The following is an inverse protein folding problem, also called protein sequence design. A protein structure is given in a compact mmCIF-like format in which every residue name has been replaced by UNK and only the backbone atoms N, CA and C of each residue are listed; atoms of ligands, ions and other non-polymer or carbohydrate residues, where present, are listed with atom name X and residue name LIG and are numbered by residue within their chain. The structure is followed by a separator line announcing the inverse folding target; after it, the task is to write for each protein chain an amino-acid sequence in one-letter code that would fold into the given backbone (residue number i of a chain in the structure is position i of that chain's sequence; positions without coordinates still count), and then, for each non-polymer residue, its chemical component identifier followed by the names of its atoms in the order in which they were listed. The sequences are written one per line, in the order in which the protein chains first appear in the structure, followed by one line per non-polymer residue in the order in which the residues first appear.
data_IF_406460675089
#
_entry.id   IF_406460675089
#
_cell.length_a   1.000
_cell.length_b   1.000
_cell.length_c   1.000
_cell.angle_alpha   90.00
_cell.angle_beta   90.00
_cell.angle_gamma   90.00
#
_symmetry.space_group_name_H-M   'P 1'
#
loop_
_entity.id
_entity.type
_entity.pdbx_description
1 polymer ?
#
# COMPACT_ATOMS: atom_id res chain seq x y z
N UNK A 1 7.81 2.84 -7.53
CA UNK A 1 7.11 2.80 -8.72
C UNK A 1 5.74 3.09 -8.30
N UNK A 2 4.50 3.65 -8.88
CA UNK A 2 3.44 3.72 -8.40
C UNK A 2 2.35 3.29 -9.53
N UNK A 3 1.49 2.49 -9.69
CA UNK A 3 0.67 2.25 -10.87
C UNK A 3 -0.82 2.36 -9.90
N UNK A 4 -1.47 3.30 -11.04
CA UNK A 4 -2.57 3.97 -10.57
C UNK A 4 -3.73 3.53 -12.17
N UNK A 5 -4.75 3.35 -11.67
CA UNK A 5 -5.81 2.57 -12.24
C UNK A 5 -7.12 3.93 -11.94
N UNK A 6 -7.65 4.10 -13.02
CA UNK A 6 -8.92 4.51 -12.93
C UNK A 6 -10.07 3.97 -13.62
N UNK A 7 -11.11 4.03 -13.17
CA UNK A 7 -12.05 2.97 -14.04
C UNK A 7 -13.15 3.83 -14.69
N UNK A 8 -13.57 2.83 -15.64
CA UNK A 8 -15.25 3.74 -16.64
C UNK A 8 -15.68 4.42 -15.67
N UNK A 9 -16.29 3.67 -14.14
CA UNK A 9 -16.97 4.02 -13.10
C UNK A 9 -16.54 5.60 -12.65
N UNK A 10 -15.58 5.45 -13.27
CA UNK A 10 -14.59 7.16 -12.45
C UNK A 10 -13.96 6.97 -10.90
N UNK A 11 -13.45 5.50 -10.50
CA UNK A 11 -13.21 5.53 -9.50
C UNK A 11 -11.60 5.44 -9.90
N UNK A 12 -11.22 5.89 -9.08
CA UNK A 12 -9.21 5.87 -9.06
C UNK A 12 -8.49 4.96 -7.73
N UNK A 13 -7.69 3.75 -8.04
CA UNK A 13 -7.06 3.24 -7.05
C UNK A 13 -5.77 2.68 -7.84
N UNK A 14 -4.87 1.61 -7.20
CA UNK A 14 -3.95 1.27 -7.28
C UNK A 14 -2.91 0.70 -6.24
N UNK A 15 -1.20 0.63 -6.51
CA UNK A 15 -0.73 -0.04 -5.67
C UNK A 15 0.41 0.74 -5.59
N UNK A 16 1.55 0.84 -4.31
CA UNK A 16 2.55 1.48 -4.38
C UNK A 16 3.57 0.16 -4.73
N UNK A 17 4.09 0.30 -5.58
CA UNK A 17 5.07 -0.67 -5.89
C UNK A 17 6.57 -0.57 -5.25
N UNK A 18 7.41 -1.45 -3.98
CA UNK A 18 8.25 -0.33 -3.59
C UNK A 18 9.94 -1.25 -4.31
N UNK A 19 9.33 -2.19 -4.92
CA UNK A 19 10.47 -2.72 -6.08
C UNK A 19 10.35 -2.53 -7.82
N UNK A 20 11.79 -2.80 -8.85
CA UNK A 20 11.05 -3.39 -9.86
C UNK A 20 10.75 -3.97 -10.09
N UNK A 21 9.35 -3.97 -11.77
CA UNK A 21 8.43 -5.33 -11.72
C UNK A 21 9.36 -5.88 -12.43
N UNK A 22 9.49 -7.42 -12.52
CA UNK A 22 10.38 -8.19 -12.85
C UNK A 22 9.26 -9.71 -13.32
N UNK A 23 9.52 -10.21 -14.68
CA UNK A 23 8.99 -11.49 -14.63
C UNK A 23 8.77 -12.41 -13.78
N UNK A 24 7.98 -12.72 -13.47
CA UNK A 24 7.69 -13.19 -12.38
C UNK A 24 7.31 -15.08 -12.71
N UNK A 25 6.32 -15.01 -14.05
CA UNK A 25 5.84 -16.13 -14.62
C UNK A 25 4.91 -16.36 -14.07
N UNK A 26 4.90 -17.24 -12.66
CA UNK A 26 3.79 -17.71 -12.15
C UNK A 26 4.38 -18.04 -10.62
N UNK A 27 5.53 -17.02 -10.09
CA UNK A 27 6.00 -17.01 -8.63
C UNK A 27 6.02 -15.51 -8.12
N UNK A 28 5.40 -15.07 -7.21
CA UNK A 28 5.28 -13.89 -6.06
C UNK A 28 6.59 -12.94 -6.02
N UNK A 29 6.61 -12.02 -6.13
CA UNK A 29 7.92 -11.24 -5.98
C UNK A 29 7.65 -9.78 -4.85
N UNK A 30 8.35 -9.11 -4.45
CA UNK A 30 8.33 -8.01 -3.49
C UNK A 30 8.20 -8.22 -2.30
N UNK A 31 8.06 -7.20 -1.57
CA UNK A 31 7.96 -7.39 0.03
C UNK A 31 6.80 -6.63 0.89
N UNK A 32 6.92 -6.93 2.02
CA UNK A 32 5.70 -5.92 3.00
C UNK A 32 5.63 -4.56 2.71
N UNK A 33 6.45 -3.93 2.03
CA UNK A 33 6.12 -2.48 1.71
C UNK A 33 5.45 -2.07 0.60
N UNK A 34 5.09 -2.94 0.00
CA UNK A 34 3.88 -2.76 -0.45
C UNK A 34 2.49 -2.40 -0.28
N UNK A 35 1.80 -1.84 -1.06
CA UNK A 35 0.45 -1.16 -0.69
C UNK A 35 -0.53 -1.10 -1.98
N UNK A 36 -1.78 -1.57 -1.19
CA UNK A 36 -3.00 -1.36 -2.22
C UNK A 36 -3.55 -0.06 -2.20
N UNK A 37 -4.07 0.85 -2.59
CA UNK A 37 -4.70 1.95 -2.09
C UNK A 37 -6.19 2.48 -3.23
N UNK A 38 -7.08 3.37 -3.05
CA UNK A 38 -8.44 3.98 -3.32
C UNK A 38 -8.22 4.85 -3.07
N UNK A 39 -8.23 6.15 -4.04
CA UNK A 39 -8.44 7.90 -3.75
C UNK A 39 -9.63 8.34 -4.15
N UNK A 40 -10.41 7.61 -5.20
CA UNK A 40 -11.84 8.13 -5.46
C UNK A 40 -12.97 7.12 -5.23
N UNK A 41 -13.85 7.25 -4.69
CA UNK A 41 -14.75 8.00 -4.30
C UNK A 41 -13.55 8.69 -3.06
N UNK A 42 -13.12 7.28 -1.93
CA UNK A 42 -12.59 7.72 -0.89
C UNK A 42 -11.04 7.24 -0.61
N UNK A 43 -10.23 8.16 0.00
CA UNK A 43 -9.14 7.56 0.13
C UNK A 43 -8.99 6.25 1.14
N UNK A 44 -8.69 5.38 1.03
CA UNK A 44 -8.32 4.10 1.54
C UNK A 44 -7.22 3.89 1.32
N UNK A 45 -6.19 2.36 2.23
CA UNK A 45 -5.17 2.48 1.97
C UNK A 45 -5.02 1.15 2.38
N UNK A 46 -4.86 -0.08 1.85
CA UNK A 46 -4.47 -1.31 2.36
C UNK A 46 -3.13 -1.98 2.99
N UNK A 47 -2.52 -1.93 3.80
CA UNK A 47 -1.35 -2.42 4.07
C UNK A 47 -1.17 -3.87 3.92
N UNK A 48 0.33 -4.63 4.23
CA UNK A 48 0.26 -5.78 4.41
C UNK A 48 -0.20 -5.97 5.45
N UNK A 49 -0.80 -7.35 5.27
CA UNK A 49 -1.08 -8.05 6.66
C UNK A 49 -0.58 -8.86 7.49
N UNK A 50 0.86 -9.00 6.91
CA UNK A 50 1.30 -9.90 7.63
C UNK A 50 1.27 -11.35 7.56
N UNK A 51 0.34 -11.72 7.06
CA UNK A 51 0.15 -13.28 6.98
C UNK A 51 0.74 -13.48 5.60
N UNK A 52 0.35 -13.18 4.58
CA UNK A 52 0.59 -13.71 3.16
C UNK A 52 1.91 -12.95 2.71
N UNK A 53 2.57 -13.84 1.80
CA UNK A 53 3.94 -13.01 1.15
C UNK A 53 3.39 -12.93 -0.66
N UNK A 54 2.54 -13.18 -0.60
CA UNK A 54 2.15 -13.02 -2.60
C UNK A 54 1.70 -11.34 -2.52
N UNK A 55 2.92 -10.77 -2.51
CA UNK A 55 2.80 -9.62 -2.69
C UNK A 55 2.67 -8.88 -4.52
N UNK A 56 3.21 -9.33 -5.43
CA UNK A 56 3.25 -8.97 -6.72
C UNK A 56 3.38 -10.11 -7.36
N UNK A 57 2.96 -9.92 -8.56
CA UNK A 57 2.71 -10.94 -9.27
C UNK A 57 2.51 -10.32 -10.73
N UNK A 58 3.79 -10.70 -11.53
CA UNK A 58 3.64 -10.19 -12.91
C UNK A 58 3.95 -11.27 -14.21
N UNK A 59 3.24 -11.54 -15.06
CA UNK A 59 3.24 -12.54 -16.15
C UNK A 59 2.91 -12.04 -17.50
N UNK A 60 3.89 -11.75 -17.98
CA UNK A 60 3.97 -11.62 -19.59
C UNK A 60 4.06 -12.59 -20.61
N UNK A 61 4.71 -13.42 -20.19
CA UNK A 61 5.87 -14.74 -21.55
C UNK A 61 4.97 -16.11 -20.93
N UNK A 62 4.44 -16.48 -19.75
CA UNK A 62 3.67 -17.88 -19.45
C UNK A 62 2.76 -18.16 -20.12
N UNK A 63 2.55 -18.78 -21.06
CA UNK A 63 0.69 -18.97 -21.11
C UNK A 63 0.16 -19.94 -20.26
N UNK A 64 0.84 -20.67 -19.71
CA UNK A 64 0.36 -22.02 -18.59
C UNK A 64 -0.20 -21.40 -17.21
N UNK A 65 0.15 -20.20 -16.94
CA UNK A 65 -0.37 -18.87 -15.57
C UNK A 65 -0.86 -17.54 -16.52
N UNK A 66 -2.06 -17.19 -15.78
CA UNK A 66 -2.78 -16.03 -15.98
C UNK A 66 -1.66 -15.21 -16.37
N UNK A 67 -1.72 -14.03 -17.83
CA UNK A 67 -1.07 -13.30 -18.24
C UNK A 67 -1.90 -11.87 -17.85
N UNK A 68 -0.97 -11.13 -16.90
CA UNK A 68 -0.96 -9.84 -16.62
C UNK A 68 -0.28 -9.55 -15.17
N UNK A 69 -0.98 -8.58 -14.22
CA UNK A 69 -0.23 -8.10 -13.18
C UNK A 69 -1.05 -8.08 -12.16
N UNK A 70 -0.91 -8.54 -11.16
CA UNK A 70 -1.34 -8.99 -9.65
C UNK A 70 -1.19 -8.59 -8.47
N UNK A 71 -1.96 -8.31 -7.58
CA UNK A 71 -1.09 -7.96 -6.29
C UNK A 71 -2.16 -9.20 -5.19
N UNK A 72 -1.57 -9.42 -4.19
CA UNK A 72 -1.96 -10.55 -3.47
C UNK A 72 -2.34 -11.30 -3.61
N UNK A 73 -3.31 -12.31 -2.37
CA UNK A 73 -3.98 -13.82 -2.79
C UNK A 73 -3.29 -15.02 -3.41
N UNK A 74 -3.44 -15.77 -4.66
CA UNK A 74 -2.79 -16.04 -5.28
C UNK A 74 -3.07 -17.09 -6.64
N UNK A 75 -2.30 -17.45 -7.36
CA UNK A 75 -2.81 -17.41 -8.90
C UNK A 75 -4.40 -17.48 -8.77
N UNK A 76 -4.79 -17.20 -9.70
CA UNK A 76 -6.46 -17.05 -9.76
C UNK A 76 -7.14 -16.88 -9.15
N UNK A 77 -7.03 -16.02 -8.32
CA UNK A 77 -7.77 -15.10 -7.41
C UNK A 77 -6.77 -14.29 -6.36
N UNK A 78 -6.60 -12.91 -6.95
CA UNK A 78 -5.68 -12.24 -6.66
C UNK A 78 -6.98 -10.92 -5.50
N UNK A 79 -6.22 -10.69 -4.97
CA UNK A 79 -6.80 -9.13 -4.36
C UNK A 79 -7.16 -8.23 -5.39
N UNK A 80 -6.03 -7.83 -6.15
CA UNK A 80 -6.07 -6.78 -7.38
C UNK A 80 -5.59 -7.10 -8.39
N UNK A 81 -6.34 -7.59 -9.71
CA UNK A 81 -6.03 -8.20 -10.84
C UNK A 81 -6.16 -7.42 -12.20
N UNK A 82 -5.23 -7.23 -12.91
CA UNK A 82 -5.26 -6.55 -13.81
C UNK A 82 -4.50 -7.74 -15.29
N UNK A 83 -5.94 -7.84 -15.77
CA UNK A 83 -5.29 -9.02 -17.57
C UNK A 83 -4.59 -8.27 -17.99
N UNK A 84 -4.05 -9.42 -19.20
CA UNK A 84 -3.62 -8.78 -20.50
C UNK A 84 -4.57 -8.01 -21.39
N UNK A 85 -4.17 -6.90 -21.65
CA UNK A 85 -4.96 -6.06 -22.63
C UNK A 85 -5.82 -5.43 -22.02
N UNK A 86 -5.95 -5.26 -20.75
CA UNK A 86 -6.74 -4.62 -19.48
C UNK A 86 -8.13 -5.38 -19.71
N UNK A 87 -8.21 -6.66 -20.10
CA UNK A 87 -9.51 -7.52 -19.66
C UNK A 87 -9.63 -8.64 -18.49
N UNK A 88 -10.94 -8.84 -18.31
CA UNK A 88 -11.01 -9.66 -17.13
C UNK A 88 -10.07 -9.04 -15.98
N UNK A 89 -10.33 -8.13 -15.58
CA UNK A 89 -9.80 -7.72 -14.41
C UNK A 89 -10.71 -7.65 -13.46
N UNK A 90 -10.35 -7.61 -12.01
CA UNK A 90 -11.34 -8.21 -10.75
C UNK A 90 -10.20 -7.36 -9.79
N UNK A 91 -11.51 -7.38 -8.58
CA UNK A 91 -10.50 -6.85 -7.11
C UNK A 91 -11.12 -7.83 -6.42
N UNK A 92 -10.97 -8.84 -5.10
CA UNK A 92 -11.65 -9.46 -4.17
C UNK A 92 -11.93 -8.64 -3.42
N UNK A 93 -12.85 -9.06 -2.08
CA UNK A 93 -13.20 -8.89 -0.94
C UNK A 93 -12.19 -8.29 0.07
N UNK A 94 -11.01 -9.44 0.13
CA UNK A 94 -10.09 -9.70 0.69
C UNK A 94 -9.13 -11.09 0.23
N UNK A 95 -7.90 -10.80 1.07
CA UNK A 95 -7.16 -11.80 0.72
C UNK A 95 -5.89 -11.93 2.31
N UNK A 96 -4.89 -13.08 2.07
CA UNK A 96 -4.46 -13.40 3.29
C UNK A 96 -2.71 -12.08 3.12
N UNK A 97 -2.54 -11.52 1.97
CA UNK A 97 -1.49 -10.37 1.92
C UNK A 97 -1.57 -9.12 2.30
N UNK A 98 -2.83 -8.67 1.83
CA UNK A 98 -3.66 -7.27 2.44
C UNK A 98 -4.48 -7.05 3.13
N UNK A 99 -4.18 -6.17 4.14
CA UNK A 99 -5.47 -5.70 5.34
C UNK A 99 -6.71 -6.31 4.53
N UNK A 100 -7.99 -6.16 5.03
CA UNK A 100 -9.04 -6.42 5.02
C UNK A 100 -9.43 -4.95 4.69
N UNK A 101 -10.64 -4.51 3.81
CA UNK A 101 -11.07 -3.57 3.28
C UNK A 101 -11.69 -3.45 1.71
N UNK A 102 -12.52 -2.41 1.43
CA UNK A 102 -12.75 -2.28 0.32
C UNK A 102 -12.25 -1.50 -0.66
N UNK A 103 -11.77 -1.63 -1.89
CA UNK A 103 -11.20 -1.24 -2.30
C UNK A 103 -11.82 -0.23 -3.74
N UNK A 104 -13.10 -1.07 -4.55
CA UNK A 104 -14.08 -0.38 -4.87
C UNK A 104 -15.54 0.04 -4.22
N UNK A 105 -16.16 0.74 -4.48
CA UNK A 105 -17.02 0.84 -4.08
C UNK A 105 -18.60 1.57 -5.24
N UNK A 106 -19.46 0.62 -4.74
CA UNK A 106 -20.58 0.68 -5.62
C UNK A 106 -21.10 1.55 -5.52
N UNK A 107 -21.86 3.09 -6.10
CA UNK A 107 -22.40 4.24 -6.19
C UNK A 107 -23.81 4.29 -5.69
N UNK A 108 -24.23 2.66 -4.46
CA UNK A 108 -25.63 2.61 -3.80
C UNK A 108 -24.72 1.58 -2.55
N UNK A 109 -24.00 1.31 -2.21
CA UNK A 109 -23.32 1.24 -0.95
C UNK A 109 -23.16 2.05 0.21
N UNK A 110 -23.74 2.06 1.42
CA UNK A 110 -23.66 3.33 2.37
C UNK A 110 -22.24 3.59 2.77
N UNK A 111 -21.79 4.61 2.38
CA UNK A 111 -20.63 4.84 2.87
C UNK A 111 -19.92 3.94 4.33
N UNK A 112 -19.20 3.33 4.31
CA UNK A 112 -18.73 2.63 6.14
C UNK A 112 -18.78 3.83 6.80
N UNK A 113 -19.16 4.54 7.64
CA UNK A 113 -18.97 5.10 8.87
C UNK A 113 -17.89 4.29 9.45
N UNK A 114 -16.95 4.98 10.37
CA UNK A 114 -15.47 4.62 10.95
C UNK A 114 -16.10 3.03 11.86
N UNK A 115 -14.95 2.15 11.65
CA UNK A 115 -14.96 1.71 13.09
C UNK A 115 -16.02 1.35 14.01
N UNK A 116 -17.27 0.74 13.87
CA UNK A 116 -17.93 0.00 14.50
C UNK A 116 -18.24 -1.45 14.19
N UNK A 117 -17.70 -2.82 14.60
CA UNK A 117 -18.60 -3.86 14.13
C UNK A 117 -17.55 -5.02 14.83
N UNK A 118 -17.51 -5.03 16.12
CA UNK A 118 -17.17 -6.45 17.03
C UNK A 118 -17.99 -7.58 15.78
N UNK A 119 -19.23 -7.23 15.91
CA UNK A 119 -20.46 -8.04 15.42
C UNK A 119 -20.19 -9.19 14.68
N UNK A 120 -19.13 -8.75 13.08
CA UNK A 120 -18.83 -9.64 12.20
C UNK A 120 -18.19 -10.81 12.50
N UNK A 121 -18.01 -11.15 13.96
CA UNK A 121 -17.18 -12.61 14.31
C UNK A 121 -18.38 -13.76 15.01
N UNK A 122 -19.81 -13.16 15.26
CA UNK A 122 -20.67 -14.04 15.90
C UNK A 122 -21.15 -14.71 15.02
N UNK A 123 -21.63 -14.03 13.51
CA UNK A 123 -21.92 -14.86 12.10
C UNK A 123 -21.31 -15.96 11.92
N UNK A 124 -20.11 -16.42 12.70
CA UNK A 124 -19.29 -17.40 12.16
C UNK A 124 -19.63 -18.80 12.86
N UNK A 125 -20.05 -17.86 14.24
CA UNK A 125 -19.79 -18.91 15.47
C UNK A 125 -21.38 -20.03 15.22
N UNK A 126 -22.37 -19.29 14.83
CA UNK A 126 -23.92 -20.13 14.77
C UNK A 126 -24.24 -20.68 13.43
N UNK A 127 -23.06 -21.22 12.77
CA UNK A 127 -23.21 -21.86 11.46
C UNK A 127 -23.12 -23.63 11.85
N UNK A 128 -22.33 -23.88 12.82
CA UNK A 128 -21.95 -25.06 13.56
C UNK A 128 -22.68 -25.93 14.04
N UNK A 129 -23.85 -25.49 14.55
CA UNK A 129 -24.53 -26.31 15.51
C UNK A 129 -25.76 -26.80 15.21
N UNK A 130 -26.24 -26.83 14.01
CA UNK A 130 -27.30 -27.12 12.91
C UNK A 130 -27.29 -29.24 12.46
N UNK A 131 -26.49 -29.91 12.92
CA UNK A 131 -26.66 -30.70 12.01
C UNK A 131 -27.05 -32.15 12.93
N UNK A 132 -28.25 -32.07 12.96
CA UNK A 132 -29.10 -33.52 13.61
C UNK A 132 -30.04 -33.88 13.32
N UNK A 133 -31.20 -34.37 11.91
CA UNK A 133 -32.31 -35.43 12.62
C UNK A 133 -32.66 -35.88 10.88
N UNK A 134 -32.51 -36.82 11.07
CA UNK A 134 -33.75 -37.84 9.98
C UNK A 134 -33.87 -37.70 8.48
N UNK A 135 -34.01 -39.03 7.82
CA UNK A 135 -34.44 -39.24 6.25
C UNK A 135 -35.95 -39.29 6.28
N UNK A 136 -36.29 -39.39 5.32
CA UNK A 136 -37.28 -40.20 4.19
C UNK A 136 -37.14 -39.40 3.01
N UNK A 137 -37.69 -40.43 2.14
CA UNK A 137 -37.65 -40.70 0.46
C UNK A 137 -39.06 -40.69 -0.08
N UNK A 138 -38.78 -40.07 -1.28
CA UNK A 138 -39.61 -40.54 -2.44
C UNK A 138 -39.22 -39.52 -3.80
N UNK A 139 -38.92 -40.30 -4.98
CA UNK A 139 -38.74 -39.63 -6.18
C UNK A 139 -40.27 -39.63 -6.60
N UNK A 140 -41.03 -38.79 -7.59
CA UNK A 140 -40.60 -39.28 -9.28
C UNK A 140 -40.08 -37.78 -10.24
N UNK A 141 -39.69 -37.93 -11.61
CA UNK A 141 -38.97 -37.44 -12.60
C UNK A 141 -39.38 -36.99 -13.91
N UNK A 142 -39.33 -36.10 -14.90
CA UNK A 142 -38.39 -34.80 -15.06
C UNK A 142 -39.55 -33.69 -15.42
N UNK A 143 -38.79 -32.90 -14.90
CA UNK A 143 -40.12 -31.41 -15.51
C UNK A 143 -38.29 -30.40 -16.17
N UNK A 144 -38.22 -29.58 -17.10
CA UNK A 144 -37.29 -29.28 -17.77
C UNK A 144 -37.41 -27.77 -17.17
N UNK A 145 -36.53 -27.48 -16.36
CA UNK A 145 -36.18 -26.78 -15.23
C UNK A 145 -34.94 -26.07 -15.20
N UNK A 146 -34.67 -24.30 -16.10
CA UNK A 146 -33.72 -24.35 -15.76
C UNK A 146 -32.61 -24.73 -14.80
N UNK A 147 -31.30 -25.10 -14.96
CA UNK A 147 -30.41 -25.20 -13.93
C UNK A 147 -29.71 -23.60 -12.72
N UNK A 148 -30.34 -23.96 -11.48
CA UNK A 148 -29.72 -22.63 -10.95
C UNK A 148 -28.07 -22.76 -11.11
N UNK A 149 -27.34 -21.56 -11.07
CA UNK A 149 -25.83 -22.11 -10.61
C UNK A 149 -25.36 -22.73 -9.53
N UNK A 150 -24.36 -23.26 -9.49
CA UNK A 150 -23.94 -24.05 -8.83
C UNK A 150 -24.01 -22.92 -7.27
N UNK A 151 -23.80 -23.16 -5.61
CA UNK A 151 -23.69 -22.77 -4.43
C UNK A 151 -22.81 -21.91 -4.73
N UNK A 152 -21.34 -22.81 -5.32
CA UNK A 152 -19.99 -22.09 -5.28
C UNK A 152 -19.89 -21.54 -6.21
N UNK A 153 -20.25 -21.39 -7.52
CA UNK A 153 -20.50 -20.41 -8.31
C UNK A 153 -21.10 -18.66 -8.00
N UNK A 154 -22.30 -19.31 -6.81
CA UNK A 154 -22.88 -17.71 -6.60
C UNK A 154 -22.07 -17.24 -5.43
N UNK A 155 -21.17 -17.95 -4.93
CA UNK A 155 -20.48 -17.18 -3.64
C UNK A 155 -19.25 -16.81 -4.01
N UNK A 156 -18.38 -17.14 -5.35
CA UNK A 156 -17.44 -16.67 -5.89
C UNK A 156 -17.55 -15.13 -6.80
N UNK A 157 -19.45 -15.20 -7.28
CA UNK A 157 -19.61 -13.86 -7.57
C UNK A 157 -19.53 -13.23 -6.85
N UNK A 158 -19.79 -13.51 -5.73
CA UNK A 158 -20.28 -12.53 -4.40
C UNK A 158 -18.41 -11.69 -3.71
N UNK A 159 -17.86 -12.41 -4.22
CA UNK A 159 -16.41 -12.57 -3.31
C UNK A 159 -15.78 -11.35 -4.69
N UNK A 160 -15.05 -11.78 -5.90
CA UNK A 160 -15.05 -11.33 -7.00
C UNK A 160 -15.32 -10.05 -7.93
N UNK A 161 -15.01 -9.05 -7.69
CA UNK A 161 -16.13 -7.96 -7.63
C UNK A 161 -15.28 -7.17 -9.37
N UNK A 162 -16.17 -7.27 -10.58
CA UNK A 162 -15.29 -6.83 -11.95
C UNK A 162 -15.10 -5.56 -11.87
N UNK A 163 -13.81 -5.38 -12.44
CA UNK A 163 -13.65 -3.99 -12.95
C UNK A 163 -13.35 -3.80 -14.37
N UNK A 164 -13.82 -2.40 -14.62
CA UNK A 164 -13.74 -2.22 -16.18
C UNK A 164 -12.21 -0.72 -16.11
N UNK A 165 -11.61 -1.03 -16.54
CA UNK A 165 -10.30 -0.37 -16.83
C UNK A 165 -9.68 0.44 -17.93
N UNK A 166 -10.41 1.73 -17.29
CA UNK A 166 -10.18 2.88 -18.34
C UNK A 166 -8.85 3.29 -19.18
N UNK A 167 -7.70 3.64 -18.12
CA UNK A 167 -6.83 3.61 -17.93
C UNK A 167 -5.81 3.09 -16.79
N UNK A 168 -4.82 2.73 -17.36
CA UNK A 168 -3.69 2.33 -16.60
C UNK A 168 -2.31 3.15 -16.26
N UNK A 169 -1.61 3.65 -15.82
CA UNK A 169 -0.34 4.57 -15.24
C UNK A 169 0.55 3.60 -14.12
N UNK A 170 1.55 4.14 -14.95
CA UNK A 170 2.70 3.46 -13.80
C UNK A 170 4.31 4.46 -14.09
N UNK A 171 4.10 4.77 -12.64
CA UNK A 171 5.21 5.94 -12.40
C UNK A 171 6.41 5.48 -11.42
N UNK A 172 7.09 5.43 -12.69
CA UNK A 172 9.00 5.60 -11.63
C UNK A 172 9.07 6.17 -10.65
N UNK A 173 9.11 5.88 -9.92
CA UNK A 173 9.95 6.96 -8.93
C UNK A 173 11.45 7.50 -8.89
N UNK A 174 12.23 7.02 -9.97
CA UNK A 174 13.17 7.82 -10.45
C UNK A 174 14.69 6.50 -10.27
N UNK A 175 15.64 6.09 -10.47
CA UNK A 175 16.96 5.27 -10.38
C UNK A 175 17.43 5.67 -9.30
N UNK A 176 18.41 4.68 -9.25
CA UNK A 176 19.80 5.02 -7.89
C UNK A 176 20.22 6.61 -7.80
N UNK A 177 20.02 7.26 -9.18
CA UNK A 177 20.97 8.52 -9.31
C UNK A 177 19.93 9.47 -8.95
N UNK A 178 18.87 9.23 -9.34
CA UNK A 178 17.52 10.15 -8.84
C UNK A 178 17.61 10.37 -6.95
N UNK A 179 17.73 8.99 -6.90
CA UNK A 179 17.47 9.09 -5.30
C UNK A 179 19.36 9.18 -4.43
N UNK A 180 20.16 9.05 -4.96
CA UNK A 180 21.29 9.99 -4.55
C UNK A 180 21.65 11.26 -4.54
N UNK A 181 20.93 11.82 -5.75
CA UNK A 181 20.84 13.32 -6.07
C UNK A 181 19.56 13.94 -4.69
N UNK A 182 18.49 12.99 -4.23
CA UNK A 182 17.72 13.59 -3.42
C UNK A 182 18.05 13.65 -2.61
N UNK A 183 19.17 12.38 -1.98
CA UNK A 183 19.76 12.34 -0.44
C UNK A 183 20.71 13.26 -0.37
N UNK A 184 22.05 13.82 -1.60
CA UNK A 184 22.47 14.94 -1.63
C UNK A 184 21.87 16.29 -0.97
N UNK A 185 20.94 16.64 -1.55
CA UNK A 185 20.00 17.49 -1.71
C UNK A 185 19.33 18.22 0.14
N UNK A 186 18.94 17.10 0.09
CA UNK A 186 18.38 16.95 1.28
C UNK A 186 19.33 17.09 2.75
N UNK A 187 20.54 16.59 2.77
CA UNK A 187 21.35 16.74 3.47
C UNK A 187 22.05 18.47 2.80
N UNK A 188 22.17 18.84 2.08
CA UNK A 188 22.53 20.08 1.99
C UNK A 188 21.48 21.05 2.22
N UNK A 189 20.04 21.00 2.78
CA UNK A 189 19.24 21.48 3.10
C UNK A 189 19.08 21.50 4.53
N UNK A 190 19.36 20.66 5.10
CA UNK A 190 19.68 20.29 6.95
C UNK A 190 20.94 20.82 7.13
N UNK A 191 22.12 20.83 6.38
CA UNK A 191 23.08 21.45 6.67
C UNK A 191 23.01 23.24 6.71
N UNK A 192 22.30 23.46 5.71
CA UNK A 192 21.79 25.02 6.23
C UNK A 192 20.94 25.72 6.81
N UNK A 193 19.95 24.56 7.56
CA UNK A 193 19.07 24.56 8.45
C UNK A 193 20.22 24.65 10.22
N UNK A 194 20.72 23.81 9.91
CA UNK A 194 21.92 23.98 11.36
C UNK A 194 22.97 24.94 11.18
N UNK A 195 23.46 25.54 10.17
CA UNK A 195 24.35 26.61 10.33
C UNK A 195 23.46 27.96 10.33
N UNK A 196 21.89 27.88 10.05
CA UNK A 196 21.58 29.17 10.35
C UNK A 196 20.51 29.16 11.86
N UNK A 197 20.83 27.29 12.58
CA UNK A 197 20.53 27.66 14.19
C UNK A 197 21.60 27.87 14.77
N UNK A 198 23.00 27.37 14.53
CA UNK A 198 23.88 27.19 15.47
C UNK A 198 24.86 28.44 14.94
N UNK A 199 25.29 29.26 15.66
CA UNK A 199 26.10 29.99 15.99
C UNK A 199 27.74 30.03 16.10
N UNK A 200 28.69 29.66 14.76
CA UNK A 200 29.84 28.79 14.57
C UNK A 200 30.85 29.74 15.51
N UNK A 201 30.92 29.50 16.67
CA UNK A 201 31.82 30.48 17.76
C UNK A 201 33.37 30.56 16.98
N UNK A 202 33.98 29.60 16.54
CA UNK A 202 35.35 29.68 15.99
C UNK A 202 34.66 30.88 15.03
N UNK A 203 33.62 31.02 14.11
CA UNK A 203 34.31 31.80 12.57
C UNK A 203 33.63 33.26 13.30
N UNK A 204 33.05 33.22 14.39
CA UNK A 204 32.66 34.44 15.01
C UNK A 204 33.98 35.43 15.39
N UNK A 205 35.04 34.46 15.75
CA UNK A 205 36.33 35.26 16.91
C UNK A 205 37.96 35.25 15.82
N UNK A 206 37.57 34.80 14.25
CA UNK A 206 38.40 35.16 13.05
C UNK A 206 38.03 36.44 12.40
N UNK A 207 37.39 36.91 12.16
CA UNK A 207 36.48 38.30 11.80
C UNK A 207 36.95 39.26 12.97
N UNK A 208 37.82 40.29 12.42
CA UNK A 208 38.39 41.34 13.38
C UNK A 208 37.69 42.29 13.58
N UNK A 209 36.44 42.29 12.76
CA UNK A 209 35.63 43.52 13.22
C UNK A 209 34.53 42.69 14.46
N UNK A 210 34.54 41.59 14.35
CA UNK A 210 33.46 41.16 15.39
C UNK A 210 34.24 40.93 16.77
N UNK A 211 35.68 40.58 16.59
CA UNK A 211 36.38 40.65 18.13
C UNK A 211 36.49 41.66 18.52
N UNK A 212 36.60 42.81 17.75
CA UNK A 212 36.73 44.39 18.62
C UNK A 212 35.45 45.31 18.44
N UNK A 213 33.85 45.17 18.04
CA UNK A 213 32.86 45.31 18.12
C UNK A 213 31.92 44.47 19.04
N UNK A 214 31.72 43.56 18.69
CA UNK A 214 30.95 41.92 19.81
C UNK A 214 31.65 41.65 20.65
N UNK A 215 32.84 41.44 20.77
CA UNK A 215 33.11 40.35 22.13
C UNK A 215 34.53 41.21 22.42
N UNK A 216 34.48 42.30 23.17
CA UNK A 216 35.96 43.63 23.11
C UNK A 216 35.83 43.18 24.81
N UNK A 217 34.85 42.71 25.52
CA UNK A 217 35.12 42.57 26.42
C UNK A 217 34.75 41.07 27.41
N UNK A 218 34.77 39.90 26.70
CA UNK A 218 34.79 38.95 27.15
C UNK A 218 35.54 37.83 27.65
N UNK A 219 36.86 38.19 26.61
CA UNK A 219 37.91 37.38 27.07
C UNK A 219 38.98 38.22 27.80
N UNK A 220 38.77 39.25 28.32
CA UNK A 220 39.70 40.00 29.47
C UNK A 220 40.19 39.81 30.47
N UNK A 221 38.87 38.90 31.09
CA UNK A 221 39.17 38.07 32.29
C UNK A 221 40.19 36.88 32.55
N UNK A 222 40.89 36.45 32.05
CA UNK A 222 41.67 35.54 32.33
C UNK A 222 43.12 36.17 32.74
N UNK A 223 43.64 37.69 33.14
CA UNK A 223 44.02 37.82 33.80
C UNK A 223 43.63 37.80 35.40
N UNK A 224 44.07 36.73 36.03
CA UNK A 224 43.57 36.78 37.43
C UNK A 224 44.77 38.01 38.14
N UNK A 225 44.53 38.35 39.44
CA UNK A 225 45.13 38.88 40.08
C UNK A 225 46.66 38.30 40.38
N UNK A 226 47.58 38.80 40.43
CA UNK A 226 49.13 38.44 40.29
C UNK A 226 49.32 38.12 41.91
N UNK A 227 49.36 36.84 42.31
CA UNK A 227 49.86 36.63 43.92
C UNK A 227 50.89 37.14 43.85
N UNK A 228 50.97 37.34 45.71
CA UNK A 228 52.13 38.55 45.94
C UNK A 228 53.54 37.48 46.36
N UNK A 229 54.76 37.95 45.75
CA UNK A 229 56.12 37.19 45.40
C UNK A 229 56.44 37.21 47.17
N UNK A 230 56.61 36.33 47.62
CA UNK A 230 57.40 35.42 48.53
C UNK A 230 58.76 35.73 48.62
#
# INVERSE_FOLDING_TARGET
MVAVVKTEEGQVLGAIIPCELKEGGHNFYGDANTCLFSLEPQLNILRTSGLGRNFIYLNTKNKFHPIGLGFGGQVGAFRFWIGDEMKDCYITKSDCTYSPGRMLQTMNEPIPQGLDSLDSLAALTTALDGAAAAATSSKPKPEVTPTPPSVEETLSANFLCPLHVKELEIWGTGDLSVLEQQRALLKQQDQLRQERRQVDKGRLLESSFDREFLLGGTFNRAKGPEAPSV
#
